data_IF_186038424760
#
_entry.id   IF_186038424760
#
_cell.length_a   1.000
_cell.length_b   1.000
_cell.length_c   1.000
_cell.angle_alpha   90.00
_cell.angle_beta   90.00
_cell.angle_gamma   90.00
#
_symmetry.space_group_name_H-M   'P 1'
#
loop_
_entity.id
_entity.type
_entity.pdbx_description
1 polymer ?
#
# COMPACT_ATOMS: atom_id res chain seq x y z
N UNK A 1 -33.85 -69.42 10.68
CA UNK A 1 -32.93 -69.67 9.68
C UNK A 1 -32.51 -68.50 9.00
N UNK A 2 -31.67 -67.46 9.49
CA UNK A 2 -31.25 -66.29 9.21
C UNK A 2 -30.02 -66.33 8.24
N UNK A 3 -29.70 -66.33 6.84
CA UNK A 3 -28.42 -66.36 6.50
C UNK A 3 -28.27 -64.85 6.34
N UNK A 4 -27.25 -64.25 7.28
CA UNK A 4 -26.55 -63.01 6.85
C UNK A 4 -25.07 -63.28 6.02
N UNK A 5 -25.41 -63.20 4.40
CA UNK A 5 -24.36 -62.98 3.44
C UNK A 5 -23.27 -61.92 4.08
N UNK A 6 -22.41 -61.94 4.55
CA UNK A 6 -21.21 -60.96 4.86
C UNK A 6 -20.30 -60.96 3.30
N UNK A 7 -20.52 -59.96 2.87
CA UNK A 7 -19.70 -59.20 1.95
C UNK A 7 -18.60 -58.59 2.24
N UNK A 8 -17.55 -58.76 2.24
CA UNK A 8 -16.49 -58.50 2.53
C UNK A 8 -15.85 -57.65 1.21
N UNK A 9 -15.38 -56.48 1.20
CA UNK A 9 -14.51 -55.60 0.40
C UNK A 9 -13.57 -56.13 -0.30
N UNK A 10 -13.28 -55.60 -1.60
CA UNK A 10 -12.26 -55.38 -2.59
C UNK A 10 -12.06 -54.52 -3.42
N UNK A 11 -11.84 -53.10 -2.85
CA UNK A 11 -11.56 -52.31 -3.42
C UNK A 11 -10.52 -52.30 -4.50
N UNK A 12 -10.90 -51.75 -6.00
CA UNK A 12 -10.15 -52.90 -6.83
C UNK A 12 -8.75 -51.63 -7.02
N UNK A 13 -7.88 -52.88 -7.29
CA UNK A 13 -6.46 -52.78 -6.62
C UNK A 13 -5.56 -52.11 -7.81
N UNK A 14 -6.69 -51.53 -8.99
CA UNK A 14 -5.60 -50.77 -9.91
C UNK A 14 -6.25 -49.12 -10.48
N UNK A 15 -5.05 -48.55 -9.63
CA UNK A 15 -5.71 -47.11 -10.11
C UNK A 15 -6.07 -47.05 -11.59
N UNK A 16 -7.17 -46.16 -11.87
CA UNK A 16 -7.76 -45.67 -13.29
C UNK A 16 -6.79 -44.63 -13.68
N UNK A 17 -6.27 -45.17 -14.93
CA UNK A 17 -5.56 -43.69 -15.74
C UNK A 17 -6.28 -42.50 -15.54
N UNK A 18 -7.39 -42.32 -15.59
CA UNK A 18 -7.63 -40.95 -15.04
C UNK A 18 -7.16 -40.29 -13.53
N UNK A 19 -7.14 -41.38 -12.45
CA UNK A 19 -6.39 -40.96 -11.32
C UNK A 19 -5.08 -40.58 -11.32
N UNK A 20 -4.22 -40.96 -12.24
CA UNK A 20 -2.96 -40.70 -12.34
C UNK A 20 -2.71 -39.61 -13.22
N UNK A 21 -3.62 -39.22 -13.73
CA UNK A 21 -3.84 -37.86 -15.28
C UNK A 21 -4.39 -36.95 -14.38
N UNK A 22 -5.37 -37.30 -13.44
CA UNK A 22 -5.59 -36.03 -12.63
C UNK A 22 -4.81 -35.49 -11.52
N UNK A 23 -4.07 -36.60 -11.11
CA UNK A 23 -2.94 -36.61 -9.92
C UNK A 23 -1.97 -36.03 -10.58
N UNK A 24 -1.28 -36.15 -11.87
CA UNK A 24 -0.55 -35.22 -12.52
C UNK A 24 -0.65 -33.94 -12.80
N UNK A 25 -2.04 -33.45 -13.33
CA UNK A 25 -2.62 -32.46 -13.51
C UNK A 25 -2.57 -31.47 -11.87
N UNK A 26 -3.35 -31.96 -11.10
CA UNK A 26 -2.83 -31.65 -9.56
C UNK A 26 -1.64 -31.13 -8.89
N UNK A 27 -0.73 -31.96 -9.08
CA UNK A 27 0.91 -31.85 -9.24
C UNK A 27 1.49 -30.49 -9.58
N UNK A 28 1.07 -31.11 -11.02
CA UNK A 28 1.48 -29.88 -11.85
C UNK A 28 0.90 -28.29 -11.66
N UNK A 29 0.04 -28.25 -11.29
CA UNK A 29 -0.48 -26.83 -10.44
C UNK A 29 -0.52 -26.50 -9.28
N UNK A 30 0.11 -27.60 -8.35
CA UNK A 30 0.67 -27.38 -7.17
C UNK A 30 1.84 -26.48 -7.43
N UNK A 31 2.78 -27.36 -8.18
CA UNK A 31 4.01 -26.92 -8.51
C UNK A 31 4.50 -25.01 -9.22
N UNK A 32 3.06 -25.16 -10.29
CA UNK A 32 3.42 -24.00 -10.88
C UNK A 32 2.72 -22.93 -9.80
N UNK A 33 1.75 -22.87 -8.78
CA UNK A 33 1.59 -22.19 -7.68
C UNK A 33 3.14 -22.02 -7.04
N UNK A 34 3.41 -22.84 -6.53
CA UNK A 34 5.25 -22.92 -5.60
C UNK A 34 5.92 -22.06 -6.21
N UNK A 35 6.79 -22.46 -8.23
CA UNK A 35 7.20 -21.86 -8.40
C UNK A 35 6.90 -20.11 -8.84
N UNK A 36 5.43 -19.89 -8.96
CA UNK A 36 5.22 -18.81 -8.95
C UNK A 36 5.32 -17.67 -7.72
N UNK A 37 5.09 -17.92 -6.73
CA UNK A 37 4.95 -17.32 -5.51
C UNK A 37 6.80 -16.98 -4.66
N UNK A 38 7.73 -18.51 -4.97
CA UNK A 38 8.88 -18.25 -5.60
C UNK A 38 9.70 -17.39 -6.12
N UNK A 39 8.90 -16.89 -7.54
CA UNK A 39 9.54 -16.21 -8.48
C UNK A 39 9.10 -15.03 -8.10
N UNK A 40 7.39 -14.65 -7.14
CA UNK A 40 7.29 -13.17 -6.70
C UNK A 40 8.38 -12.60 -5.52
N UNK A 41 8.46 -13.62 -4.48
CA UNK A 41 9.45 -13.53 -3.39
C UNK A 41 10.78 -13.33 -3.63
N UNK A 42 11.36 -13.84 -4.85
CA UNK A 42 12.57 -13.51 -5.26
C UNK A 42 12.56 -12.17 -6.22
N UNK A 43 12.03 -11.38 -6.99
CA UNK A 43 11.51 -10.50 -7.30
C UNK A 43 10.72 -9.35 -6.97
N UNK A 44 10.50 -9.12 -5.86
CA UNK A 44 9.52 -8.03 -5.18
C UNK A 44 11.09 -7.59 -4.32
N UNK A 45 11.52 -6.32 -5.04
CA UNK A 45 12.28 -5.26 -4.11
C UNK A 45 11.69 -5.00 -3.00
N UNK A 46 11.70 -4.91 -2.02
CA UNK A 46 10.99 -3.84 -0.68
C UNK A 46 11.25 -2.22 -1.46
N UNK A 47 10.24 -1.98 -1.94
CA UNK A 47 10.82 -0.73 -2.17
C UNK A 47 9.93 0.36 -1.19
N UNK A 48 11.13 0.92 -0.82
CA UNK A 48 10.94 1.76 0.57
C UNK A 48 9.88 2.74 -0.05
N UNK A 49 8.79 3.39 0.84
CA UNK A 49 8.10 4.79 0.12
C UNK A 49 8.31 6.04 -0.41
N UNK A 50 7.78 6.02 -1.73
CA UNK A 50 8.73 6.79 -2.70
C UNK A 50 6.86 7.73 -2.74
N UNK A 51 7.03 9.08 -1.53
CA UNK A 51 6.22 10.00 -1.33
C UNK A 51 6.60 11.44 -2.35
N UNK A 52 5.71 11.64 -2.67
CA UNK A 52 5.96 13.45 -3.70
C UNK A 52 4.59 13.98 -3.32
N UNK A 53 5.00 15.29 -2.88
CA UNK A 53 3.54 15.99 -2.75
C UNK A 53 3.56 17.14 -3.81
N UNK A 54 2.08 17.76 -3.98
CA UNK A 54 2.00 18.66 -4.94
C UNK A 54 0.88 19.77 -4.40
N UNK A 55 1.09 20.86 -4.07
CA UNK A 55 0.14 21.92 -3.84
C UNK A 55 -1.05 22.13 -4.79
N UNK A 56 -2.15 22.03 -4.12
CA UNK A 56 -3.15 21.94 -5.41
C UNK A 56 -4.20 23.22 -4.86
N UNK A 57 -4.14 23.88 -4.10
CA UNK A 57 -5.27 25.35 -3.67
C UNK A 57 -4.39 26.28 -2.42
N UNK A 58 -4.62 27.62 -2.99
CA UNK A 58 -4.46 28.45 -1.29
C UNK A 58 -5.78 29.25 -1.33
N UNK A 59 -6.35 29.26 0.03
CA UNK A 59 -7.48 30.24 -0.15
C UNK A 59 -7.44 30.59 1.59
N UNK A 60 -7.67 31.90 1.57
CA UNK A 60 -8.21 32.37 2.70
C UNK A 60 -9.65 31.84 3.41
N UNK A 61 -9.41 31.29 4.60
CA UNK A 61 -10.29 30.52 5.49
C UNK A 61 -10.85 31.97 6.90
N UNK A 62 -12.11 31.42 7.54
CA UNK A 62 -12.85 32.27 9.10
C UNK A 62 -11.42 32.55 9.81
N UNK A 63 -10.87 31.20 9.82
CA UNK A 63 -9.62 30.59 11.07
C UNK A 63 -8.06 31.09 10.33
N UNK A 64 -7.90 31.98 9.28
CA UNK A 64 -6.71 32.14 8.03
C UNK A 64 -6.37 31.42 6.90
N UNK A 65 -5.70 30.66 6.87
CA UNK A 65 -4.97 30.22 5.30
C UNK A 65 -4.99 28.67 5.23
N UNK A 66 -5.79 28.51 4.48
CA UNK A 66 -5.71 27.01 4.01
C UNK A 66 -5.14 26.70 2.90
N UNK A 67 -3.82 25.74 3.00
CA UNK A 67 -3.24 25.43 1.65
C UNK A 67 -3.02 24.13 1.65
N UNK A 68 -4.27 23.47 0.52
CA UNK A 68 -4.36 22.14 0.15
C UNK A 68 -3.59 21.73 -0.78
N UNK A 69 -3.03 20.42 -0.65
CA UNK A 69 -2.50 19.29 -1.35
C UNK A 69 -2.36 18.38 -1.40
N UNK A 70 -1.69 17.27 -2.33
CA UNK A 70 -1.91 15.97 -2.41
C UNK A 70 -1.22 15.49 -2.33
N UNK A 71 -0.86 14.21 -1.53
CA UNK A 71 0.68 13.41 -1.25
C UNK A 71 0.62 12.21 -2.22
N UNK A 72 1.18 11.24 -2.87
CA UNK A 72 1.02 9.91 -3.69
C UNK A 72 2.45 9.15 -3.14
N UNK A 73 2.08 8.03 -3.04
CA UNK A 73 3.08 7.02 -3.00
C UNK A 73 3.25 6.11 -4.22
N UNK A 74 4.19 6.67 -5.13
CA UNK A 74 4.37 5.59 -6.16
C UNK A 74 5.44 4.21 -5.42
N UNK A 75 5.49 3.82 -4.54
CA UNK A 75 5.99 2.85 -4.26
C UNK A 75 4.84 1.50 -3.53
N UNK A 76 5.34 0.19 -3.75
CA UNK A 76 4.43 -0.46 -3.68
C UNK A 76 4.33 -1.04 -1.88
N UNK A 77 5.23 -0.06 -1.27
CA UNK A 77 5.14 -0.73 0.35
C UNK A 77 4.15 0.98 0.85
N UNK A 78 3.23 0.69 1.64
CA UNK A 78 2.74 1.29 2.27
C UNK A 78 3.33 2.57 3.49
N UNK A 79 3.20 3.77 3.30
CA UNK A 79 3.97 3.99 4.33
C UNK A 79 3.02 4.77 5.29
N UNK A 80 3.22 4.89 6.99
CA UNK A 80 2.56 5.02 7.98
C UNK A 80 2.88 6.35 8.68
N UNK A 81 1.63 6.93 9.40
CA UNK A 81 2.38 7.96 10.29
C UNK A 81 3.25 9.17 9.58
N UNK A 82 2.88 9.42 8.39
CA UNK A 82 3.17 10.16 7.34
C UNK A 82 3.07 11.75 7.76
N UNK A 83 4.31 12.02 8.82
CA UNK A 83 4.23 13.69 8.90
C UNK A 83 4.74 14.60 7.84
N UNK A 84 4.13 15.33 7.55
CA UNK A 84 3.84 16.60 6.10
C UNK A 84 4.24 18.23 6.95
N UNK A 85 5.20 18.41 6.46
CA UNK A 85 5.34 20.19 6.84
C UNK A 85 5.34 21.22 5.95
N UNK A 86 4.65 21.78 6.29
CA UNK A 86 4.89 23.13 5.42
C UNK A 86 5.43 23.93 5.90
N UNK A 87 5.85 25.02 5.77
CA UNK A 87 6.97 25.94 5.56
C UNK A 87 6.42 27.19 4.67
N UNK A 88 6.21 28.67 5.49
CA UNK A 88 5.83 29.56 4.43
C UNK A 88 7.47 30.84 4.62
N UNK A 89 7.87 30.82 3.51
CA UNK A 89 9.31 31.42 3.42
C UNK A 89 9.21 32.89 2.97
N UNK A 90 9.76 33.60 3.93
CA UNK A 90 10.33 34.96 3.39
C UNK A 90 11.51 35.77 3.40
N UNK A 91 11.88 35.70 2.27
CA UNK A 91 13.37 35.64 1.49
C UNK A 91 14.13 34.53 2.09
N UNK A 92 13.96 33.52 2.20
CA UNK A 92 14.72 32.34 2.24
C UNK A 92 14.26 31.60 4.04
N UNK A 93 13.72 32.81 4.66
CA UNK A 93 13.43 32.34 6.18
C UNK A 93 12.23 32.43 6.73
N UNK A 94 12.19 30.88 7.48
CA UNK A 94 11.33 30.39 7.75
C UNK A 94 9.97 31.49 8.52
N UNK A 95 8.80 31.97 8.35
CA UNK A 95 8.23 33.09 9.17
C UNK A 95 6.73 32.09 9.62
N UNK A 96 6.77 31.08 8.99
CA UNK A 96 5.77 30.50 9.78
C UNK A 96 6.02 28.78 9.23
N UNK A 97 5.55 27.33 9.69
CA UNK A 97 5.89 26.66 9.90
C UNK A 97 4.20 25.32 10.34
N UNK A 98 3.98 24.80 10.14
CA UNK A 98 3.04 23.75 10.34
C UNK A 98 2.68 22.01 10.15
N UNK A 99 3.10 21.43 10.82
CA UNK A 99 2.57 19.60 10.63
C UNK A 99 1.45 19.39 10.37
N UNK A 100 1.19 18.48 9.97
CA UNK A 100 0.17 17.74 9.48
C UNK A 100 0.34 16.13 9.06
N UNK A 101 -0.33 15.04 10.16
CA UNK A 101 0.54 13.83 9.78
C UNK A 101 -1.31 12.86 9.23
N UNK A 102 -0.62 12.22 8.24
CA UNK A 102 -1.43 10.89 7.61
C UNK A 102 -1.41 9.58 7.68
N UNK A 103 -2.13 9.09 8.38
CA UNK A 103 -2.24 7.79 9.52
C UNK A 103 -1.84 6.71 8.30
N UNK A 104 -1.45 6.53 7.25
CA UNK A 104 -1.52 5.93 6.61
C UNK A 104 -1.58 6.67 4.64
N UNK A 105 -0.34 6.70 4.16
CA UNK A 105 -0.38 7.04 2.39
C UNK A 105 -0.21 5.13 2.18
N UNK A 106 -1.01 4.86 1.07
CA UNK A 106 -1.29 3.00 0.82
C UNK A 106 -0.10 3.39 -0.32
N UNK A 107 0.03 2.28 -0.80
CA UNK A 107 1.02 1.71 -2.02
C UNK A 107 -0.13 2.37 -3.36
N UNK A 108 1.21 2.71 -4.28
CA UNK A 108 0.08 3.10 -5.74
C UNK A 108 -0.76 4.42 -5.03
N UNK A 109 -0.74 4.93 -4.02
CA UNK A 109 -2.12 5.68 -4.11
C UNK A 109 -1.68 6.90 -3.85
N UNK A 110 -3.28 7.81 -3.66
CA UNK A 110 -3.00 9.57 -3.45
C UNK A 110 -3.68 9.75 -2.33
N UNK A 111 -3.47 10.84 -1.48
CA UNK A 111 -4.09 11.16 -0.47
C UNK A 111 -4.48 12.86 -0.31
N UNK A 112 -5.28 13.32 0.20
CA UNK A 112 -5.10 14.67 -0.01
C UNK A 112 -5.43 15.05 1.63
N UNK A 113 -4.75 16.22 1.55
CA UNK A 113 -4.80 17.21 2.93
C UNK A 113 -4.75 18.39 2.48
N UNK A 114 -4.84 19.29 3.99
CA UNK A 114 -4.26 20.79 4.17
C UNK A 114 -3.46 20.80 5.00
N UNK A 115 -2.79 22.02 5.06
CA UNK A 115 -2.14 22.62 6.03
C UNK A 115 -2.92 23.94 6.56
N UNK A 116 -2.76 24.62 7.48
CA UNK A 116 -3.97 25.63 8.65
C UNK A 116 -2.34 27.07 8.50
N UNK A 117 -2.25 27.93 8.09
CA UNK A 117 -1.65 28.82 8.51
C UNK A 117 -2.33 30.18 8.98
N UNK A 118 -2.07 30.66 10.15
CA UNK A 118 -2.23 31.99 10.52
C UNK A 118 -1.97 32.91 10.52
N UNK A 119 -0.69 33.30 9.06
CA UNK A 119 -0.21 33.98 8.12
C UNK A 119 -0.44 33.38 6.70
N UNK A 120 -0.23 35.10 6.23
CA UNK A 120 -1.00 34.83 4.81
C UNK A 120 0.26 34.35 3.73
N UNK A 121 -0.10 33.02 3.38
CA UNK A 121 1.31 33.02 2.47
C UNK A 121 1.38 33.48 0.91
N UNK A 122 0.33 34.22 0.86
CA UNK A 122 0.07 35.45 -0.65
C UNK A 122 1.20 34.62 -1.79
N UNK A 123 1.60 35.73 -2.24
CA UNK A 123 2.80 35.03 -3.57
C UNK A 123 4.24 34.50 -3.20
N UNK A 124 4.29 34.39 -1.74
CA UNK A 124 5.67 33.91 -0.95
C UNK A 124 5.64 32.33 -1.31
N UNK A 125 6.91 31.88 -0.78
CA UNK A 125 6.75 30.37 -1.11
C UNK A 125 6.87 29.54 -0.41
N UNK A 126 6.00 28.21 -0.55
CA UNK A 126 5.46 27.92 0.15
C UNK A 126 5.43 26.43 0.08
N UNK A 127 6.59 25.95 1.21
CA UNK A 127 7.45 24.34 1.06
C UNK A 127 6.56 23.44 1.57
N UNK A 128 6.26 22.46 0.72
CA UNK A 128 5.11 21.45 1.88
C UNK A 128 6.12 19.95 1.10
N UNK A 129 6.82 19.68 2.55
CA UNK A 129 7.24 17.91 2.19
C UNK A 129 6.97 16.71 3.44
N UNK A 130 6.77 15.90 3.11
CA UNK A 130 7.04 14.58 3.64
C UNK A 130 8.25 15.03 4.34
N UNK A 131 8.39 14.70 6.10
CA UNK A 131 9.38 14.66 7.04
C UNK A 131 9.75 13.68 7.64
N UNK A 132 8.82 12.65 7.54
CA UNK A 132 9.06 11.32 8.38
C UNK A 132 7.70 10.46 7.92
N UNK A 133 8.06 9.32 8.11
CA UNK A 133 7.39 8.20 8.08
C UNK A 133 7.57 6.86 9.13
N UNK A 134 6.68 6.23 9.20
CA UNK A 134 6.97 5.28 9.65
C UNK A 134 6.95 3.89 8.81
N UNK A 135 7.39 2.55 8.87
CA UNK A 135 7.79 1.03 7.87
C UNK A 135 6.03 0.54 8.87
N UNK A 136 5.15 -0.06 7.87
CA UNK A 136 4.04 -0.35 8.88
C UNK A 136 3.80 -1.59 9.27
#
# INVERSE_FOLDING_TARGET
>A
MTTTANKRHTEVKEPHWIEWATGMVSALVVVATIAWVAYQAWTHDDMQPELSIAITERRQTEGGYRVAFDIANKATATAAAVTVRGEILDGGNIVEDADITFDYVPAESKSSGAILFSQDPGTREVRVRAVGYIDP
#
